data_IF_039754188737
#
_entry.id   IF_039754188737
#
_cell.length_a   1.000
_cell.length_b   1.000
_cell.length_c   1.000
_cell.angle_alpha   90.00
_cell.angle_beta   90.00
_cell.angle_gamma   90.00
#
_symmetry.space_group_name_H-M   'P 1'
#
loop_
_entity.id
_entity.type
_entity.pdbx_description
1 polymer ?
#
# COMPACT_ATOMS: atom_id res chain seq x y z
N UNK A 1 -8.28 64.60 -9.43
CA UNK A 1 -8.85 63.04 -9.12
C UNK A 1 -8.35 62.38 -9.75
N UNK A 2 -7.08 61.25 -9.11
CA UNK A 2 -6.48 60.08 -9.31
C UNK A 2 -6.95 59.01 -8.78
N UNK A 3 -7.86 58.18 -10.09
CA UNK A 3 -8.79 57.21 -9.93
C UNK A 3 -7.63 56.38 -10.04
N UNK A 4 -6.37 55.79 -10.28
CA UNK A 4 -5.27 54.90 -10.57
C UNK A 4 -4.84 53.76 -9.93
N UNK A 5 -5.67 53.35 -8.78
CA UNK A 5 -4.99 52.67 -7.95
C UNK A 5 -6.12 51.72 -6.61
N UNK A 6 -6.99 50.93 -7.64
CA UNK A 6 -8.43 50.05 -6.67
C UNK A 6 -8.85 49.42 -8.00
N UNK A 7 -8.39 49.08 -8.68
CA UNK A 7 -8.78 47.32 -9.10
C UNK A 7 -7.32 46.63 -9.64
N UNK A 8 -6.83 46.18 -8.50
CA UNK A 8 -5.55 45.46 -8.67
C UNK A 8 -5.68 44.14 -7.20
N UNK A 9 -6.27 44.10 -6.29
CA UNK A 9 -6.85 43.27 -5.00
C UNK A 9 -8.04 42.84 -4.55
N UNK A 10 -8.86 41.94 -5.62
CA UNK A 10 -9.96 41.24 -5.61
C UNK A 10 -10.05 40.26 -5.82
N UNK A 11 -8.65 39.33 -6.61
CA UNK A 11 -8.68 38.12 -6.82
C UNK A 11 -7.99 37.36 -6.07
N UNK A 12 -7.19 37.65 -4.96
CA UNK A 12 -6.52 37.10 -3.64
C UNK A 12 -6.76 36.73 -3.12
N UNK A 13 -8.28 36.99 -2.52
CA UNK A 13 -9.04 36.40 -1.39
C UNK A 13 -9.90 35.18 -1.48
N UNK A 14 -10.26 34.45 -3.17
CA UNK A 14 -11.02 33.43 -3.52
C UNK A 14 -10.03 32.33 -3.77
N UNK A 15 -9.19 32.53 -3.65
CA UNK A 15 -7.74 31.39 -4.05
C UNK A 15 -7.56 30.70 -2.42
N UNK A 16 -8.34 30.93 -1.09
CA UNK A 16 -8.17 30.69 -0.17
C UNK A 16 -9.45 29.60 0.24
N UNK A 17 -9.99 29.51 -0.84
CA UNK A 17 -11.11 28.19 -0.39
C UNK A 17 -10.79 26.85 -1.49
N UNK A 18 -9.68 26.64 -1.70
CA UNK A 18 -9.27 25.80 -2.47
C UNK A 18 -9.57 24.60 -1.64
N UNK A 19 -10.65 23.61 -1.79
CA UNK A 19 -10.58 22.27 -0.75
C UNK A 19 -9.36 21.61 -0.50
N UNK A 20 -8.65 21.32 0.25
CA UNK A 20 -7.30 20.80 0.72
C UNK A 20 -7.16 20.18 -0.25
N UNK A 21 -6.78 20.33 -1.47
CA UNK A 21 -5.87 19.50 -2.82
C UNK A 21 -4.72 19.09 -2.20
N UNK A 22 -4.58 18.22 -1.13
CA UNK A 22 -3.11 17.24 -1.02
C UNK A 22 -2.08 17.49 -2.41
N UNK A 23 -0.89 18.12 -1.94
CA UNK A 23 -0.89 18.27 -3.32
C UNK A 23 -0.19 16.77 -4.13
N UNK A 24 -0.63 16.50 -4.97
CA UNK A 24 -0.13 15.41 -5.59
C UNK A 24 0.64 13.86 -5.62
N UNK A 25 0.18 13.40 -4.10
CA UNK A 25 0.39 11.69 -4.38
C UNK A 25 -1.03 11.99 -5.44
N UNK A 26 -0.48 11.43 -6.37
CA UNK A 26 -1.15 10.74 -7.11
C UNK A 26 -2.29 9.72 -6.70
N UNK A 27 -3.82 9.45 -6.26
CA UNK A 27 -4.41 8.39 -5.88
C UNK A 27 -4.18 7.45 -6.31
N UNK A 28 -3.84 7.07 -7.51
CA UNK A 28 -3.04 5.82 -8.11
C UNK A 28 -1.94 5.40 -7.46
N UNK A 29 -0.61 6.08 -7.49
CA UNK A 29 0.63 6.14 -6.99
C UNK A 29 0.34 5.52 -5.38
N UNK A 30 -0.30 6.23 -4.46
CA UNK A 30 -0.65 6.63 -2.94
C UNK A 30 -1.47 4.68 -2.68
N UNK A 31 -2.04 4.38 -3.66
CA UNK A 31 -3.07 3.26 -3.35
C UNK A 31 -1.96 2.08 -3.85
N UNK A 32 -1.21 2.49 -5.01
CA UNK A 32 -0.32 1.57 -5.29
C UNK A 32 0.64 1.03 -4.13
N UNK A 33 1.57 1.94 -3.60
CA UNK A 33 2.10 1.54 -2.79
C UNK A 33 2.02 1.05 -1.13
N UNK A 34 0.67 1.71 -0.87
CA UNK A 34 -0.45 0.92 0.35
C UNK A 34 -0.11 -0.68 -0.01
N UNK A 35 -1.14 -1.22 -0.95
CA UNK A 35 -1.42 -2.36 -1.47
C UNK A 35 0.03 -3.52 -1.43
N UNK A 36 0.82 -3.09 -2.77
CA UNK A 36 2.31 -3.31 -2.79
C UNK A 36 2.92 -3.89 -1.28
N UNK A 37 2.86 -2.60 -0.61
CA UNK A 37 3.78 -2.11 0.52
C UNK A 37 3.31 -2.94 1.22
N UNK A 38 2.29 -3.42 1.93
CA UNK A 38 1.56 -3.84 2.66
C UNK A 38 1.48 -5.74 2.47
N UNK A 39 1.52 -5.87 0.99
CA UNK A 39 1.53 -7.56 0.76
C UNK A 39 3.23 -7.59 1.35
N UNK A 40 4.08 -6.89 0.77
CA UNK A 40 5.32 -7.24 0.64
C UNK A 40 5.69 -7.59 2.38
N UNK A 41 5.26 -6.77 3.47
CA UNK A 41 5.25 -6.95 4.64
C UNK A 41 4.89 -8.08 5.03
N UNK A 42 3.34 -8.53 4.46
CA UNK A 42 2.96 -10.44 4.68
C UNK A 42 3.96 -11.28 4.08
N UNK A 43 4.54 -11.00 2.81
CA UNK A 43 5.32 -12.09 2.43
C UNK A 43 6.71 -11.93 3.64
N UNK A 44 7.37 -11.20 4.01
CA UNK A 44 8.02 -10.65 4.97
C UNK A 44 8.10 -11.57 6.30
N UNK A 45 7.10 -11.31 6.65
CA UNK A 45 6.08 -12.21 8.33
C UNK A 45 6.46 -13.79 7.53
N UNK A 46 5.95 -14.04 6.23
CA UNK A 46 5.68 -15.50 5.91
C UNK A 46 7.16 -15.91 5.81
N UNK A 47 8.21 -15.46 5.29
CA UNK A 47 9.42 -15.66 4.86
C UNK A 47 9.90 -15.78 6.53
N UNK A 48 9.90 -14.82 7.64
CA UNK A 48 10.58 -15.45 8.80
C UNK A 48 9.82 -16.43 9.63
N UNK A 49 8.51 -16.35 9.50
CA UNK A 49 7.86 -18.29 9.77
C UNK A 49 8.20 -19.35 9.23
N UNK A 50 8.56 -19.28 7.95
CA UNK A 50 8.91 -20.31 7.17
C UNK A 50 10.63 -20.82 7.53
N UNK A 51 11.47 -20.12 7.34
CA UNK A 51 13.03 -19.94 8.08
C UNK A 51 13.45 -20.72 9.17
N UNK A 52 11.82 -19.91 10.31
CA UNK A 52 12.16 -20.29 12.15
C UNK A 52 11.80 -21.98 11.97
N UNK A 53 10.64 -22.53 10.64
CA UNK A 53 10.22 -23.51 10.43
C UNK A 53 11.00 -24.65 10.13
N UNK A 54 11.95 -24.50 9.31
CA UNK A 54 12.92 -24.85 8.64
C UNK A 54 14.00 -25.15 9.35
N UNK A 55 14.77 -24.42 10.31
CA UNK A 55 15.56 -24.68 11.34
C UNK A 55 15.33 -25.74 12.58
N UNK A 56 13.72 -25.50 13.03
CA UNK A 56 13.38 -26.50 14.05
C UNK A 56 13.59 -27.75 13.27
N UNK A 57 14.06 -28.79 14.20
CA UNK A 57 13.62 -30.51 13.45
C UNK A 57 12.56 -30.26 13.38
N UNK A 58 11.99 -31.32 12.29
CA UNK A 58 10.55 -31.78 12.00
C UNK A 58 10.26 -32.80 13.06
N UNK A 59 9.50 -32.61 13.80
CA UNK A 59 9.01 -33.90 14.72
C UNK A 59 7.39 -33.89 14.22
N UNK A 60 7.33 -35.31 14.18
CA UNK A 60 5.71 -36.03 13.38
C UNK A 60 4.93 -34.69 14.74
N UNK A 61 4.62 -34.14 15.86
CA UNK A 61 3.94 -33.57 16.49
C UNK A 61 4.35 -31.53 16.17
N UNK A 62 4.47 -31.64 14.93
CA UNK A 62 4.94 -30.41 14.20
C UNK A 62 4.72 -29.76 12.72
N UNK A 63 3.76 -31.33 12.55
CA UNK A 63 3.51 -31.48 10.78
C UNK A 63 2.49 -30.40 10.72
N UNK A 64 1.26 -30.55 11.67
CA UNK A 64 0.39 -29.56 11.75
C UNK A 64 1.20 -28.03 11.47
N UNK A 65 2.13 -27.31 12.23
CA UNK A 65 2.24 -25.91 12.23
C UNK A 65 3.30 -25.94 10.60
N UNK A 66 3.58 -27.13 9.65
CA UNK A 66 4.39 -26.74 8.64
C UNK A 66 2.96 -26.70 7.73
N UNK A 67 1.93 -27.54 7.92
CA UNK A 67 0.52 -27.51 6.72
C UNK A 67 -0.15 -26.01 7.03
N UNK A 68 -0.40 -25.91 7.92
CA UNK A 68 -0.49 -24.18 8.54
C UNK A 68 0.22 -23.19 7.98
N UNK A 69 1.09 -23.70 8.19
CA UNK A 69 2.60 -22.47 7.22
C UNK A 69 2.53 -22.67 5.54
N UNK A 70 2.07 -23.57 4.98
CA UNK A 70 2.25 -24.10 3.90
C UNK A 70 0.76 -23.35 3.44
N UNK A 71 -0.49 -23.19 4.22
CA UNK A 71 -1.41 -22.65 3.66
C UNK A 71 -1.48 -21.40 3.80
N UNK A 72 -0.80 -20.58 4.98
CA UNK A 72 -0.73 -18.96 4.86
C UNK A 72 0.47 -18.60 4.09
N UNK A 73 1.05 -19.62 3.20
CA UNK A 73 2.16 -19.24 2.03
C UNK A 73 1.18 -19.08 0.93
N UNK A 74 0.68 -20.29 0.62
CA UNK A 74 -0.54 -20.21 -0.65
C UNK A 74 -1.78 -18.98 -0.24
N UNK A 75 -2.00 -18.52 0.70
CA UNK A 75 -2.94 -17.72 0.91
C UNK A 75 -1.92 -16.05 0.61
N UNK A 76 -1.54 -16.33 0.50
CA UNK A 76 -0.19 -15.17 0.21
C UNK A 76 0.15 -14.97 -1.69
N UNK A 77 0.51 -15.93 -1.69
CA UNK A 77 0.41 -16.48 -3.52
C UNK A 77 -1.27 -16.02 -4.27
N UNK A 78 -2.20 -16.56 -3.57
CA UNK A 78 -3.05 -15.95 -4.00
C UNK A 78 -3.34 -14.50 -4.09
N UNK A 79 -3.18 -13.84 -3.15
CA UNK A 79 -3.57 -12.02 -2.97
C UNK A 79 -3.02 -11.79 -4.00
N UNK A 80 -1.27 -11.86 -4.66
CA UNK A 80 -0.39 -11.74 -5.24
C UNK A 80 -1.06 -11.98 -6.86
N UNK A 81 -1.53 -12.81 -7.11
CA UNK A 81 -2.01 -13.35 -8.26
C UNK A 81 -3.07 -12.84 -8.47
N UNK A 82 -3.99 -11.86 -7.89
CA UNK A 82 -4.86 -10.51 -7.89
C UNK A 82 -4.78 -9.37 -8.14
N UNK A 83 -3.50 -9.08 -6.92
CA UNK A 83 -2.63 -7.81 -7.50
C UNK A 83 -2.12 -7.09 -8.49
N UNK A 84 -1.59 -8.79 -9.22
CA UNK A 84 -0.41 -8.37 -9.97
C UNK A 84 -1.44 -7.59 -11.46
N UNK A 85 -2.87 -8.36 -11.80
CA UNK A 85 -3.36 -7.54 -13.08
C UNK A 85 -4.04 -6.63 -12.32
N UNK A 86 -4.87 -6.12 -11.30
CA UNK A 86 -5.42 -4.96 -10.58
C UNK A 86 -4.22 -4.15 -10.77
N UNK A 87 -2.93 -4.00 -10.57
CA UNK A 87 -2.16 -2.47 -10.51
C UNK A 87 -1.46 -2.61 -11.63
N UNK A 88 -0.97 -3.83 -12.59
CA UNK A 88 -0.43 -3.84 -13.69
C UNK A 88 -0.87 -4.08 -15.16
N UNK A 89 -2.02 -4.76 -15.01
CA UNK A 89 -3.16 -4.44 -16.51
C UNK A 89 -4.04 -3.75 -16.48
N UNK A 90 -4.32 -2.88 -15.40
CA UNK A 90 -5.30 -1.93 -15.61
C UNK A 90 -4.93 -0.78 -15.30
#
# INVERSE_FOLDING_TARGET
MSAAGFLGTNEDHDAKHLPIMIPSGNMWASSYFLLTGFHALHVLVGLIVFVILMALKLDSSRADMVENTGLYWHFVDLVWIFLFPLLYLF
#
